data_IF_739192917709
#
_entry.id   IF_739192917709
#
_cell.length_a   1.000
_cell.length_b   1.000
_cell.length_c   1.000
_cell.angle_alpha   90.00
_cell.angle_beta   90.00
_cell.angle_gamma   90.00
#
_symmetry.space_group_name_H-M   'P 1'
#
loop_
_entity.id
_entity.type
_entity.pdbx_description
1 polymer ?
#
# COMPACT_ATOMS: atom_id res chain seq x y z
N UNK A 1 28.04 -2.53 -16.79
CA UNK A 1 26.98 -3.20 -15.84
C UNK A 1 28.08 -4.33 -15.25
N UNK A 2 27.74 -4.66 -14.07
CA UNK A 2 28.11 -6.28 -13.15
C UNK A 2 27.12 -7.43 -14.05
N UNK A 3 27.33 -8.34 -13.87
CA UNK A 3 26.14 -9.71 -14.61
C UNK A 3 25.44 -9.52 -13.32
N UNK A 4 26.39 -9.88 -11.88
CA UNK A 4 25.25 -9.79 -10.74
C UNK A 4 24.25 -8.57 -10.70
N UNK A 5 24.80 -7.63 -11.27
CA UNK A 5 23.54 -6.02 -11.11
C UNK A 5 22.45 -6.47 -11.80
N UNK A 6 23.26 -6.94 -13.34
CA UNK A 6 22.22 -7.21 -13.79
C UNK A 6 20.96 -7.99 -13.71
N UNK A 7 21.33 -9.75 -13.30
CA UNK A 7 20.53 -10.70 -12.51
C UNK A 7 19.54 -9.96 -11.00
N UNK A 8 20.14 -9.73 -10.47
CA UNK A 8 19.46 -8.73 -9.01
C UNK A 8 18.53 -7.78 -9.45
N UNK A 9 18.66 -7.03 -10.50
CA UNK A 9 17.73 -5.99 -11.14
C UNK A 9 16.41 -6.53 -12.03
N UNK A 10 16.59 -7.76 -12.57
CA UNK A 10 15.83 -8.34 -13.13
C UNK A 10 14.65 -9.25 -12.30
N UNK A 11 15.65 -10.19 -11.19
CA UNK A 11 14.64 -10.87 -10.19
C UNK A 11 13.79 -9.38 -9.30
N UNK A 12 14.09 -8.11 -9.16
CA UNK A 12 14.30 -7.28 -8.72
C UNK A 12 12.58 -6.49 -9.15
N UNK A 13 12.67 -6.36 -10.45
CA UNK A 13 11.70 -6.15 -11.49
C UNK A 13 10.52 -6.87 -11.44
N UNK A 14 10.71 -8.48 -11.60
CA UNK A 14 9.99 -9.17 -11.19
C UNK A 14 8.92 -9.36 -9.83
N UNK A 15 9.59 -9.77 -9.08
CA UNK A 15 8.61 -9.23 -7.51
C UNK A 15 7.75 -7.44 -7.43
N UNK A 16 8.81 -6.63 -8.34
CA UNK A 16 7.41 -5.29 -8.64
C UNK A 16 6.41 -5.49 -9.50
N UNK A 17 6.74 -6.62 -10.14
CA UNK A 17 5.44 -6.92 -11.03
C UNK A 17 4.41 -7.71 -9.84
N UNK A 18 5.04 -8.35 -9.32
CA UNK A 18 3.78 -9.02 -8.49
C UNK A 18 2.64 -7.80 -7.74
N UNK A 19 3.75 -7.03 -7.08
CA UNK A 19 2.95 -5.99 -6.45
C UNK A 19 2.05 -5.11 -7.13
N UNK A 20 2.60 -4.76 -9.25
CA UNK A 20 1.42 -4.01 -9.37
C UNK A 20 0.76 -5.04 -9.96
N UNK A 21 0.54 -6.53 -9.76
CA UNK A 21 -0.73 -7.18 -9.99
C UNK A 21 -1.94 -7.26 -9.11
N UNK A 22 -1.02 -7.35 -7.32
CA UNK A 22 -2.02 -7.16 -6.64
C UNK A 22 -2.50 -5.85 -6.35
N UNK A 23 -2.16 -4.79 -6.93
CA UNK A 23 -2.72 -3.09 -6.52
C UNK A 23 -3.61 -2.97 -7.89
N UNK A 24 -3.76 -3.63 -8.66
CA UNK A 24 -4.01 -3.55 -10.18
C UNK A 24 -5.85 -4.57 -9.86
N UNK A 25 -5.54 -5.53 -8.86
CA UNK A 25 -6.70 -6.15 -8.47
C UNK A 25 -7.19 -5.82 -7.49
N UNK A 26 -6.88 -5.41 -6.21
CA UNK A 26 -7.42 -4.10 -5.58
C UNK A 26 -8.12 -3.36 -5.82
N UNK A 27 -7.53 -2.33 -7.39
CA UNK A 27 -8.20 -1.34 -7.89
C UNK A 27 -9.09 -1.65 -8.45
N UNK A 28 -9.46 -3.06 -9.08
CA UNK A 28 -10.41 -3.42 -9.70
C UNK A 28 -11.95 -3.98 -9.03
N UNK A 29 -11.64 -4.33 -7.48
CA UNK A 29 -12.26 -4.61 -6.55
C UNK A 29 -13.15 -3.34 -5.82
N UNK A 30 -12.26 -2.65 -5.64
CA UNK A 30 -12.94 -1.20 -4.31
C UNK A 30 -13.10 -0.09 -5.83
N UNK A 31 -12.29 0.01 -6.62
CA UNK A 31 -12.29 1.20 -7.18
C UNK A 31 -12.22 2.69 -6.50
N UNK A 32 -10.86 2.22 -5.50
CA UNK A 32 -10.82 3.28 -4.30
C UNK A 32 -9.35 4.59 -5.17
N UNK A 33 -9.05 5.47 -4.91
CA UNK A 33 -7.99 6.31 -5.30
C UNK A 33 -6.72 5.72 -4.76
N UNK A 34 -6.76 5.42 -3.20
CA UNK A 34 -5.13 5.00 -2.75
C UNK A 34 -5.11 3.82 -3.62
N UNK A 35 -5.98 2.89 -4.45
CA UNK A 35 -4.76 1.88 -5.11
C UNK A 35 -4.24 2.78 -7.19
N UNK A 36 -4.75 3.46 -6.71
CA UNK A 36 -4.24 4.52 -8.36
C UNK A 36 -3.14 4.76 -7.50
N UNK A 37 -2.59 5.37 -6.66
CA UNK A 37 -1.56 5.42 -5.90
C UNK A 37 -0.79 4.46 -5.82
N UNK A 38 -1.02 3.20 -5.18
CA UNK A 38 -0.34 1.97 -5.14
C UNK A 38 -0.03 1.56 -6.77
N UNK A 39 -0.27 1.27 -7.96
CA UNK A 39 -0.11 0.88 -9.14
C UNK A 39 0.70 2.18 -10.06
N UNK A 40 0.30 3.48 -9.65
CA UNK A 40 1.24 4.56 -10.01
C UNK A 40 3.02 4.32 -9.19
N UNK A 41 3.07 3.93 -8.39
CA UNK A 41 4.03 3.93 -7.29
C UNK A 41 4.53 2.38 -7.48
N UNK A 42 4.33 1.54 -8.27
CA UNK A 42 4.63 -0.09 -8.94
C UNK A 42 5.59 0.35 -10.12
N UNK A 43 4.53 0.70 -11.02
CA UNK A 43 4.74 1.42 -11.88
C UNK A 43 6.50 2.09 -12.60
N UNK A 44 6.07 3.18 -11.36
CA UNK A 44 7.62 4.24 -11.01
C UNK A 44 8.59 3.68 -10.92
N UNK A 45 8.25 2.43 -9.79
CA UNK A 45 9.63 1.36 -9.11
C UNK A 45 9.85 0.16 -10.30
N UNK A 46 8.92 0.01 -11.58
CA UNK A 46 9.56 -0.98 -12.31
C UNK A 46 10.54 -0.17 -13.44
N UNK A 47 9.95 1.16 -13.94
CA UNK A 47 10.80 1.54 -14.65
C UNK A 47 11.91 2.09 -14.30
N UNK A 48 12.14 2.77 -12.95
CA UNK A 48 13.12 3.04 -12.54
C UNK A 48 14.32 1.36 -12.26
N UNK A 49 13.65 0.60 -12.07
CA UNK A 49 14.49 -0.92 -12.29
C UNK A 49 15.33 -1.19 -13.57
N UNK A 50 14.44 -0.76 -14.98
CA UNK A 50 14.73 -0.73 -15.92
C UNK A 50 16.01 0.39 -16.50
N UNK A 51 15.37 1.12 -15.85
CA UNK A 51 16.50 2.53 -16.36
C UNK A 51 17.64 1.92 -16.66
N UNK A 52 18.41 1.57 -15.30
CA UNK A 52 19.84 0.98 -15.34
C UNK A 52 20.09 0.27 -16.34
N UNK A 53 19.49 -0.52 -16.37
CA UNK A 53 19.66 -1.52 -18.19
C UNK A 53 19.59 -0.73 -18.90
N UNK A 54 18.80 -0.15 -19.61
CA UNK A 54 18.88 0.82 -20.52
C UNK A 54 20.37 1.75 -21.17
N UNK A 55 20.76 2.09 -19.60
CA UNK A 55 21.66 2.68 -19.47
C UNK A 55 23.27 2.35 -19.86
N UNK A 56 23.22 1.45 -19.79
CA UNK A 56 24.32 0.05 -20.14
C UNK A 56 24.42 -0.01 -21.72
N UNK A 57 23.49 -0.23 -22.40
CA UNK A 57 23.26 0.00 -23.40
C UNK A 57 23.76 1.29 -24.74
N UNK A 58 24.05 2.70 -23.81
CA UNK A 58 23.91 3.94 -24.74
C UNK A 58 25.28 4.26 -24.16
N UNK A 59 26.10 4.56 -25.25
CA UNK A 59 27.78 4.47 -25.48
C UNK A 59 27.65 6.43 -25.17
N UNK A 60 27.17 7.15 -24.89
CA UNK A 60 27.20 8.85 -24.80
C UNK A 60 27.21 8.42 -23.56
N UNK A 61 28.30 9.42 -22.60
CA UNK A 61 28.44 9.72 -21.67
C UNK A 61 27.08 10.41 -21.11
N UNK A 62 26.98 11.61 -21.46
CA UNK A 62 25.56 12.41 -21.44
C UNK A 62 24.78 11.87 -21.08
N UNK A 63 24.09 11.13 -21.75
CA UNK A 63 22.92 10.80 -21.94
C UNK A 63 22.88 9.30 -20.67
N UNK A 64 24.10 8.80 -20.76
CA UNK A 64 24.03 7.39 -19.72
C UNK A 64 24.03 8.45 -18.12
N UNK A 65 24.34 9.36 -17.88
CA UNK A 65 24.27 10.03 -17.03
C UNK A 65 23.02 10.81 -16.35
N UNK A 66 22.36 11.31 -17.66
CA UNK A 66 20.65 11.34 -18.04
C UNK A 66 19.93 10.34 -17.16
N UNK A 67 20.04 9.31 -17.78
CA UNK A 67 19.23 7.88 -17.68
C UNK A 67 19.63 7.65 -15.87
N UNK A 68 20.54 7.75 -15.70
CA UNK A 68 20.83 7.53 -14.11
C UNK A 68 20.38 8.48 -13.23
N UNK A 69 20.02 9.68 -13.60
CA UNK A 69 19.46 10.78 -12.94
C UNK A 69 17.67 10.32 -12.76
N UNK A 70 17.18 9.88 -14.25
CA UNK A 70 15.88 9.30 -14.00
C UNK A 70 15.55 8.18 -13.46
N UNK A 71 16.73 7.61 -13.22
CA UNK A 71 16.26 6.22 -12.58
C UNK A 71 16.14 6.71 -10.63
N UNK A 72 16.71 7.52 -10.19
CA UNK A 72 16.64 7.90 -9.30
C UNK A 72 15.14 9.14 -8.84
N UNK A 73 14.78 9.73 -9.62
CA UNK A 73 13.70 10.02 -9.51
C UNK A 73 12.47 9.10 -9.67
N UNK A 74 12.68 8.42 -10.73
CA UNK A 74 11.68 7.39 -10.79
C UNK A 74 11.12 6.52 -9.15
N UNK A 75 12.65 6.72 -8.97
CA UNK A 75 12.47 5.07 -7.53
C UNK A 75 12.15 6.78 -6.46
N UNK A 76 12.18 7.62 -6.16
CA UNK A 76 11.92 8.73 -5.31
C UNK A 76 10.44 8.62 -5.38
N UNK A 77 9.74 9.04 -6.67
CA UNK A 77 8.53 8.86 -7.22
C UNK A 77 7.75 8.02 -6.49
N UNK A 78 8.20 6.82 -7.17
CA UNK A 78 7.60 5.39 -6.66
C UNK A 78 7.64 5.64 -5.20
N UNK A 79 8.57 5.23 -4.25
CA UNK A 79 8.25 5.70 -2.88
C UNK A 79 7.27 6.14 -2.06
N UNK A 80 7.24 7.57 -3.10
CA UNK A 80 6.57 8.37 -2.41
C UNK A 80 5.23 8.39 -2.68
N UNK A 81 4.81 7.58 -3.80
CA UNK A 81 3.80 7.12 -4.07
C UNK A 81 2.98 5.83 -3.07
N UNK A 82 4.28 4.78 -3.09
CA UNK A 82 3.68 3.51 -2.44
C UNK A 82 3.19 3.90 -0.98
N UNK A 83 4.13 4.83 -0.25
CA UNK A 83 4.07 5.17 1.17
C UNK A 83 2.84 5.82 1.49
N UNK A 84 1.77 7.31 0.15
CA UNK A 84 0.70 7.54 0.16
C UNK A 84 -0.29 6.83 0.04
N UNK A 85 0.06 5.84 -0.28
CA UNK A 85 -1.17 4.86 -0.58
C UNK A 85 -0.87 4.13 1.08
N UNK A 86 0.29 3.60 1.55
CA UNK A 86 -0.21 3.40 3.00
C UNK A 86 -1.04 4.20 4.09
N UNK A 87 -0.14 5.42 4.13
CA UNK A 87 -1.24 6.95 4.69
C UNK A 87 -2.56 6.55 4.53
N UNK A 88 -3.14 6.75 3.20
CA UNK A 88 -4.32 6.59 2.84
C UNK A 88 -5.32 5.92 3.13
N UNK A 89 -4.91 4.85 4.04
CA UNK A 89 -5.68 3.88 4.32
C UNK A 89 -5.96 4.56 6.29
N UNK A 90 -5.49 5.65 6.77
CA UNK A 90 -5.51 6.47 8.18
C UNK A 90 -6.11 7.36 7.57
N UNK A 91 -6.01 8.61 6.41
CA UNK A 91 -6.31 9.98 5.98
C UNK A 91 -6.53 10.10 4.72
N UNK A 92 -7.64 10.76 4.45
CA UNK A 92 -8.11 11.44 2.79
C UNK A 92 -6.70 12.27 2.29
N UNK A 93 -5.33 11.53 1.79
CA UNK A 93 -4.82 12.17 1.13
C UNK A 93 -4.84 13.25 0.42
N UNK A 94 -4.30 14.60 0.31
CA UNK A 94 -4.56 15.50 -0.22
C UNK A 94 -3.71 15.29 -1.42
N UNK A 95 -4.82 14.98 -2.64
CA UNK A 95 -3.86 14.54 -4.17
C UNK A 95 -3.28 15.87 -4.76
N UNK A 96 -3.72 16.74 -4.14
CA UNK A 96 -2.88 17.90 -4.63
C UNK A 96 -1.08 18.23 -3.79
N UNK A 97 -1.46 17.98 -3.01
CA UNK A 97 0.26 17.76 -1.96
C UNK A 97 0.56 16.72 -2.86
N UNK A 98 0.13 15.76 -2.56
CA UNK A 98 0.94 14.76 -3.55
C UNK A 98 1.42 14.92 -4.99
N UNK A 99 0.83 15.58 -5.47
CA UNK A 99 1.07 16.21 -6.98
C UNK A 99 2.56 16.73 -6.65
N UNK A 100 2.19 18.09 -5.95
CA UNK A 100 3.01 19.32 -5.45
C UNK A 100 4.30 18.48 -5.31
N UNK A 101 4.70 17.29 -4.28
CA UNK A 101 5.53 16.39 -3.66
C UNK A 101 6.22 15.80 -5.15
N UNK A 102 5.98 15.55 -5.46
CA UNK A 102 5.81 14.45 -6.76
C UNK A 102 6.89 15.40 -8.04
N UNK A 103 6.05 16.25 -7.89
CA UNK A 103 6.29 17.53 -8.62
C UNK A 103 7.78 18.42 -8.62
N UNK A 104 7.99 18.20 -7.35
CA UNK A 104 9.19 19.05 -6.64
C UNK A 104 10.38 18.02 -6.67
N UNK A 105 9.71 16.75 -6.34
CA UNK A 105 11.18 15.37 -7.00
C UNK A 105 11.64 15.76 -8.30
N UNK A 106 10.38 15.86 -9.30
CA UNK A 106 10.64 15.45 -10.91
C UNK A 106 11.58 17.49 -11.11
N UNK A 107 11.33 18.31 -10.56
CA UNK A 107 11.38 19.70 -11.30
C UNK A 107 12.95 20.18 -10.58
N UNK A 108 12.99 19.98 -9.52
CA UNK A 108 14.13 19.86 -8.41
C UNK A 108 15.64 19.42 -8.81
N UNK A 109 15.46 18.53 -9.06
CA UNK A 109 16.77 17.76 -9.65
C UNK A 109 16.86 18.24 -11.22
N UNK A 110 15.92 18.15 -12.04
CA UNK A 110 16.41 18.63 -13.14
C UNK A 110 16.89 20.30 -13.73
N UNK A 111 16.38 20.90 -13.02
CA UNK A 111 16.94 22.27 -12.71
C UNK A 111 18.13 22.22 -12.11
N UNK A 112 18.38 21.71 -11.49
CA UNK A 112 19.60 21.74 -10.75
C UNK A 112 20.83 20.79 -11.64
N UNK A 113 20.36 19.89 -11.81
CA UNK A 113 20.93 19.37 -12.87
C UNK A 113 21.65 19.84 -14.20
N UNK A 114 20.34 21.00 -14.87
CA UNK A 114 20.93 21.84 -15.90
C UNK A 114 21.53 22.89 -15.52
N UNK A 115 21.71 23.29 -14.30
CA UNK A 115 22.28 24.19 -14.18
C UNK A 115 23.92 24.31 -13.33
N UNK A 116 23.94 23.18 -12.71
CA UNK A 116 25.13 22.53 -11.91
C UNK A 116 25.42 21.09 -12.35
N UNK A 117 26.45 20.31 -11.75
CA UNK A 117 26.81 18.80 -12.10
C UNK A 117 25.86 18.21 -11.73
N UNK A 118 25.69 16.99 -12.36
CA UNK A 118 24.69 15.90 -12.65
C UNK A 118 25.34 15.44 -11.15
N UNK A 119 26.48 15.31 -11.01
CA UNK A 119 26.09 14.57 -9.30
C UNK A 119 25.82 15.41 -8.29
N UNK A 120 25.83 16.38 -8.19
CA UNK A 120 25.09 17.34 -7.11
C UNK A 120 23.60 16.87 -7.13
N UNK A 121 23.23 16.92 -8.06
CA UNK A 121 21.44 16.96 -8.97
C UNK A 121 21.60 15.76 -8.03
N UNK A 122 22.03 14.60 -8.34
CA UNK A 122 21.70 13.37 -7.85
C UNK A 122 21.85 13.04 -6.34
N UNK A 123 23.03 13.26 -5.56
CA UNK A 123 23.00 13.70 -4.22
C UNK A 123 21.61 14.07 -3.28
N UNK A 124 21.15 15.75 -4.02
CA UNK A 124 20.10 16.29 -3.37
C UNK A 124 18.78 15.67 -3.43
N UNK A 125 18.71 15.29 -4.64
CA UNK A 125 17.63 14.19 -5.00
C UNK A 125 17.51 12.64 -3.93
N UNK A 126 18.46 12.39 -3.44
CA UNK A 126 18.78 11.29 -2.78
C UNK A 126 18.22 11.82 -0.83
N UNK A 127 18.72 13.07 -1.01
CA UNK A 127 18.27 13.80 0.52
C UNK A 127 16.83 13.84 0.41
N UNK A 128 16.15 14.04 -1.12
CA UNK A 128 14.47 14.46 -1.04
C UNK A 128 13.69 13.51 -0.58
N UNK A 129 14.23 12.11 -1.38
CA UNK A 129 13.76 10.98 -1.19
C UNK A 129 13.50 10.22 0.33
N UNK A 130 14.97 10.43 0.68
CA UNK A 130 15.14 10.51 2.68
C UNK A 130 14.10 10.77 3.26
N UNK A 131 14.09 12.28 3.19
CA UNK A 131 13.43 13.26 3.95
C UNK A 131 11.77 13.26 3.49
N UNK A 132 11.69 12.75 2.69
CA UNK A 132 10.09 12.34 2.22
C UNK A 132 9.54 10.82 2.93
N UNK A 133 10.65 10.41 3.41
CA UNK A 133 10.60 9.18 3.75
C UNK A 133 10.14 9.45 5.37
N UNK A 134 10.80 10.32 6.32
CA UNK A 134 11.10 10.77 7.71
C UNK A 134 9.76 10.97 7.94
N UNK A 135 9.41 12.08 7.29
CA UNK A 135 8.17 12.90 7.37
C UNK A 135 6.98 11.77 7.37
N UNK A 136 6.98 11.12 6.48
CA UNK A 136 5.94 10.20 6.45
C UNK A 136 6.17 8.86 7.70
N UNK A 137 7.30 8.63 7.91
CA UNK A 137 7.36 7.46 8.77
C UNK A 137 6.64 8.54 10.56
N UNK A 138 7.15 9.41 10.43
CA UNK A 138 6.57 10.40 11.18
C UNK A 138 4.77 10.31 11.35
N UNK A 139 4.74 10.46 10.43
CA UNK A 139 2.86 10.31 10.12
C UNK A 139 2.85 9.03 10.96
N UNK A 140 3.30 8.34 10.23
CA UNK A 140 2.84 6.62 10.97
C UNK A 140 2.62 6.53 12.17
N UNK A 141 3.40 7.24 12.57
CA UNK A 141 4.19 7.03 14.33
C UNK A 141 3.23 7.68 14.80
N UNK A 142 2.84 8.66 14.75
CA UNK A 142 1.67 9.58 15.97
C UNK A 142 0.03 9.14 15.34
N UNK A 143 0.32 7.80 14.79
CA UNK A 143 -1.38 6.67 14.70
C UNK A 143 -1.07 6.15 14.86
N UNK A 144 -0.28 5.62 15.12
CA UNK A 144 0.29 4.16 16.23
C UNK A 144 -0.66 3.31 16.69
N UNK A 145 -1.54 4.16 17.48
CA UNK A 145 -2.79 3.64 18.57
C UNK A 145 -3.64 3.39 16.99
N UNK A 146 -4.77 4.10 16.14
CA UNK A 146 -5.13 3.99 14.99
C UNK A 146 -4.91 2.13 14.54
N UNK A 147 -3.49 2.66 14.11
CA UNK A 147 -2.73 1.33 13.61
C UNK A 147 -2.73 -0.34 14.85
N UNK A 148 -2.76 0.04 15.76
CA UNK A 148 -2.88 -1.21 16.38
C UNK A 148 -4.83 -1.09 16.55
N UNK A 149 -5.37 -0.91 16.59
CA UNK A 149 -6.91 -1.35 16.18
C UNK A 149 -7.13 -1.71 15.28
N UNK A 150 -6.67 -1.11 13.94
CA UNK A 150 -7.04 -2.51 12.41
C UNK A 150 -5.99 -3.33 12.07
N UNK A 151 -4.80 -3.40 13.05
CA UNK A 151 -3.59 -4.36 12.61
C UNK A 151 -3.80 -5.77 13.36
N UNK A 152 -4.63 -5.80 14.30
CA UNK A 152 -4.14 -6.72 15.97
C UNK A 152 -3.34 -7.83 15.42
N UNK A 153 -3.76 -8.06 14.39
CA UNK A 153 -3.24 -9.74 13.79
C UNK A 153 -1.68 -9.55 12.68
N UNK A 154 -1.79 -8.45 12.17
CA UNK A 154 -0.89 -8.04 11.33
C UNK A 154 0.10 -6.81 11.52
N UNK A 155 0.42 -6.41 12.47
CA UNK A 155 0.99 -5.54 13.08
C UNK A 155 2.71 -5.77 12.65
N UNK A 156 3.28 -7.36 13.40
CA UNK A 156 4.58 -7.34 13.02
C UNK A 156 5.29 -7.00 11.44
N UNK A 157 4.64 -7.14 11.05
CA UNK A 157 4.30 -7.22 9.22
C UNK A 157 5.10 -5.46 9.48
N UNK A 158 4.29 -5.13 9.14
CA UNK A 158 4.43 -3.55 9.59
C UNK A 158 6.00 -2.95 10.06
N UNK A 159 6.27 -3.68 11.64
CA UNK A 159 7.39 -3.06 12.32
C UNK A 159 8.65 -3.71 11.48
N UNK A 160 8.56 -4.81 10.96
CA UNK A 160 9.32 -5.92 10.08
C UNK A 160 9.69 -4.87 8.84
N UNK A 161 8.73 -4.41 7.91
CA UNK A 161 9.05 -3.37 7.45
C UNK A 161 9.66 -2.40 7.21
N UNK A 162 9.38 -1.60 8.34
CA UNK A 162 10.06 -0.52 8.82
C UNK A 162 11.01 -0.53 8.96
N UNK A 163 11.64 -1.25 10.11
CA UNK A 163 13.02 -1.82 10.73
C UNK A 163 13.58 -2.43 9.20
N UNK A 164 13.34 -3.45 8.48
CA UNK A 164 14.20 -3.67 7.13
C UNK A 164 14.34 -2.08 6.35
N UNK A 165 13.35 -1.06 6.58
CA UNK A 165 13.47 -0.18 5.32
C UNK A 165 14.29 0.52 6.09
N UNK A 166 14.45 1.00 7.79
CA UNK A 166 15.58 2.04 7.92
C UNK A 166 16.97 1.13 8.23
N UNK A 167 17.49 -0.04 8.37
CA UNK A 167 18.29 -1.15 7.91
C UNK A 167 18.95 -0.65 6.12
N UNK A 168 17.99 -0.83 5.22
CA UNK A 168 17.74 -0.46 4.26
C UNK A 168 18.25 0.92 3.99
N UNK A 169 18.05 2.25 4.47
CA UNK A 169 18.58 3.36 4.13
C UNK A 169 20.02 3.09 4.66
N UNK A 170 20.57 2.79 6.19
CA UNK A 170 21.65 2.91 6.54
C UNK A 170 23.04 2.06 5.41
N UNK A 171 22.35 1.49 5.11
CA UNK A 171 23.42 0.04 4.53
C UNK A 171 23.77 0.93 3.04
N UNK A 172 22.64 1.52 2.38
CA UNK A 172 22.24 2.54 1.14
C UNK A 172 23.89 3.73 1.44
N UNK A 173 23.18 4.91 2.69
CA UNK A 173 24.08 5.40 2.67
C UNK A 173 25.66 5.27 3.27
N UNK A 174 25.82 4.26 4.28
CA UNK A 174 26.99 3.46 4.23
C UNK A 174 27.86 3.41 2.90
N UNK A 175 27.10 2.87 1.91
CA UNK A 175 27.14 2.61 0.93
C UNK A 175 28.04 3.62 -0.16
N UNK A 176 27.09 4.61 -0.52
CA UNK A 176 27.56 5.89 -0.58
C UNK A 176 29.06 6.35 -0.14
N UNK A 177 29.06 6.47 0.93
CA UNK A 177 30.12 6.96 2.17
C UNK A 177 31.36 5.89 2.07
N UNK A 178 31.34 4.83 1.45
CA UNK A 178 32.62 4.03 1.77
C UNK A 178 32.85 3.58 -0.02
N UNK A 179 31.92 3.62 -0.80
CA UNK A 179 32.08 3.05 -2.07
C UNK A 179 31.71 4.40 -3.24
N UNK A 180 32.75 4.89 -3.55
CA UNK A 180 32.64 6.13 -4.38
C UNK A 180 31.65 6.20 -5.50
N UNK A 181 30.67 5.23 -5.55
CA UNK A 181 30.15 4.95 -6.70
C UNK A 181 28.54 5.34 -6.37
N UNK A 182 28.00 7.13 -6.39
CA UNK A 182 27.26 7.50 -6.04
C UNK A 182 25.30 7.07 -6.98
N UNK A 183 25.42 5.93 -6.74
CA UNK A 183 24.03 5.78 -7.75
C UNK A 183 23.46 4.41 -6.81
N UNK A 184 22.15 4.15 -6.32
CA UNK A 184 21.09 3.32 -5.58
C UNK A 184 21.26 1.90 -6.08
N UNK A 185 21.93 1.67 -7.24
CA UNK A 185 22.31 0.22 -7.55
C UNK A 185 23.72 0.26 -7.91
N UNK A 186 24.66 0.71 -7.01
CA UNK A 186 26.06 0.05 -7.69
C UNK A 186 26.76 0.13 -8.54
N UNK A 187 25.98 0.45 -9.84
CA UNK A 187 25.68 0.00 -11.23
C UNK A 187 27.26 -0.24 -11.69
N UNK A 188 28.52 0.36 -11.42
CA UNK A 188 29.58 0.17 -11.59
C UNK A 188 30.47 -0.03 -10.89
N UNK A 189 29.64 -0.86 -9.69
CA UNK A 189 30.53 -1.08 -8.22
C UNK A 189 31.58 -2.33 -8.88
N UNK A 190 32.59 -2.95 -8.21
CA UNK A 190 33.61 -4.20 -8.69
C UNK A 190 33.52 -4.93 -7.29
N UNK A 191 32.45 -4.16 -6.32
CA UNK A 191 32.28 -5.28 -5.23
C UNK A 191 31.32 -5.84 -4.96
N UNK A 192 31.47 -7.32 -5.35
CA UNK A 192 30.14 -8.19 -5.41
C UNK A 192 29.43 -8.18 -3.99
N UNK A 193 30.21 -8.19 -2.92
CA UNK A 193 29.42 -8.18 -1.99
C UNK A 193 28.52 -7.25 -1.40
N UNK A 194 29.04 -5.85 -1.72
CA UNK A 194 28.45 -4.60 -1.76
C UNK A 194 27.30 -4.64 -2.82
N UNK A 195 27.01 -5.15 -3.90
CA UNK A 195 26.30 -5.35 -4.92
C UNK A 195 24.93 -6.23 -3.94
N UNK A 196 25.49 -7.36 -3.53
CA UNK A 196 24.37 -8.62 -2.72
C UNK A 196 23.79 -8.17 -1.50
N UNK A 197 24.47 -7.40 -0.74
CA UNK A 197 23.85 -7.00 0.29
C UNK A 197 23.11 -5.87 -0.28
N UNK A 198 23.21 -5.09 -0.92
CA UNK A 198 22.41 -3.64 -1.21
C UNK A 198 20.81 -4.23 -2.24
N UNK A 199 21.15 -5.17 -3.05
CA UNK A 199 20.02 -5.93 -3.47
C UNK A 199 19.06 -6.55 -3.36
N UNK A 200 19.76 -7.35 -2.09
CA UNK A 200 19.07 -8.75 -1.26
C UNK A 200 18.40 -7.36 -0.38
N UNK A 201 18.67 -6.74 0.02
CA UNK A 201 17.78 -5.50 0.62
C UNK A 201 16.82 -4.93 0.53
N UNK A 202 16.76 -4.73 -0.72
CA UNK A 202 15.79 -4.10 -2.20
C UNK A 202 14.78 -5.10 -1.82
N UNK A 203 14.87 -6.59 -2.07
CA UNK A 203 14.47 -7.58 -2.41
C UNK A 203 13.46 -7.88 -1.17
N UNK A 204 13.85 -7.75 -0.04
CA UNK A 204 13.31 -8.27 1.14
C UNK A 204 12.01 -7.14 1.20
N UNK A 205 12.42 -5.59 1.41
CA UNK A 205 11.78 -4.14 1.46
C UNK A 205 10.43 -4.45 0.47
N UNK A 206 10.50 -4.87 -0.99
CA UNK A 206 9.91 -5.64 -2.06
C UNK A 206 8.82 -6.46 -1.48
N UNK A 207 9.68 -7.69 -1.54
CA UNK A 207 8.01 -8.44 -0.70
C UNK A 207 7.54 -8.30 0.75
N UNK A 208 8.66 -7.54 1.81
CA UNK A 208 7.30 -7.09 2.44
C UNK A 208 6.40 -5.97 2.61
N UNK A 209 6.75 -4.91 1.63
CA UNK A 209 5.66 -3.91 1.02
C UNK A 209 4.44 -4.65 0.39
N UNK A 210 4.83 -5.71 -0.25
CA UNK A 210 3.34 -6.47 -0.90
C UNK A 210 3.07 -7.56 0.22
N UNK A 211 3.45 -7.93 1.29
CA UNK A 211 3.06 -8.63 2.01
C UNK A 211 2.04 -7.89 2.87
N UNK A 212 2.56 -6.60 2.85
CA UNK A 212 2.07 -5.69 4.34
C UNK A 212 0.84 -5.02 3.43
N UNK A 213 0.93 -4.93 2.13
CA UNK A 213 -0.33 -4.44 1.41
C UNK A 213 -1.59 -5.29 1.15
N UNK A 214 -1.31 -6.27 1.48
CA UNK A 214 -2.30 -7.72 1.77
C UNK A 214 -3.21 -7.69 2.99
N UNK A 215 -2.07 -7.61 3.19
CA UNK A 215 -2.19 -7.69 5.01
C UNK A 215 -3.43 -6.59 5.41
N UNK A 216 -2.92 -5.27 4.77
CA UNK A 216 -3.76 -4.04 4.77
C UNK A 216 -5.06 -3.92 4.39
N UNK A 217 -5.49 -4.73 2.98
CA UNK A 217 -6.45 -4.83 2.24
C UNK A 217 -7.50 -5.98 3.24
N UNK A 218 -6.76 -7.25 3.74
CA UNK A 218 -7.44 -8.10 4.53
C UNK A 218 -8.13 -7.27 5.74
N UNK A 219 -7.17 -6.98 6.67
CA UNK A 219 -7.60 -6.52 7.72
C UNK A 219 -8.95 -5.55 7.10
N UNK A 220 -8.85 -3.87 6.88
CA UNK A 220 -10.20 -3.76 6.53
C UNK A 220 -11.53 -4.31 6.02
N UNK A 221 -11.02 -4.89 4.70
CA UNK A 221 -12.42 -5.77 4.70
C UNK A 221 -13.52 -6.88 5.55
N UNK A 222 -12.05 -7.05 6.74
CA UNK A 222 -12.69 -8.24 6.91
C UNK A 222 -13.63 -7.23 8.91
N UNK A 223 -12.45 -6.00 8.66
CA UNK A 223 -13.57 -5.02 9.81
C UNK A 223 -14.94 -4.52 9.29
N UNK A 224 -14.92 -4.15 8.32
CA UNK A 224 -16.07 -3.72 7.25
C UNK A 224 -17.06 -4.47 7.55
N UNK A 225 -16.72 -5.65 7.24
CA UNK A 225 -17.71 -7.10 7.04
C UNK A 225 -18.13 -7.37 8.27
N UNK A 226 -16.99 -7.32 9.46
CA UNK A 226 -17.85 -7.34 11.25
C UNK A 226 -18.74 -5.98 11.43
N UNK A 227 -18.09 -4.77 10.84
CA UNK A 227 -19.12 -3.72 10.94
C UNK A 227 -20.64 -3.40 10.03
N UNK A 228 -20.22 -4.37 9.39
CA UNK A 228 -21.70 -4.83 8.96
C UNK A 228 -22.42 -5.21 8.89
N UNK A 229 -22.16 -6.26 9.15
CA UNK A 229 -22.47 -7.73 10.29
C UNK A 229 -23.64 -7.39 11.14
N UNK A 230 -22.59 -6.76 11.98
CA UNK A 230 -23.33 -5.98 13.67
C UNK A 230 -24.74 -5.07 13.04
N UNK A 231 -24.38 -4.06 12.00
CA UNK A 231 -25.19 -2.95 11.51
C UNK A 231 -26.43 -3.46 11.32
N UNK A 232 -26.31 -4.66 10.25
CA UNK A 232 -27.28 -5.14 9.92
C UNK A 232 -28.54 -5.82 11.09
N UNK A 233 -27.55 -7.15 11.33
CA UNK A 233 -27.78 -7.70 12.49
C UNK A 233 -29.11 -6.94 13.68
N UNK A 234 -28.64 -5.62 14.03
CA UNK A 234 -28.95 -5.31 15.05
C UNK A 234 -30.36 -4.49 14.24
N UNK A 235 -30.48 -3.80 12.70
CA UNK A 235 -31.25 -3.58 12.22
C UNK A 235 -32.56 -4.45 12.22
N UNK A 236 -31.59 -5.37 11.55
CA UNK A 236 -33.18 -6.71 11.15
C UNK A 236 -33.74 -7.06 12.09
N UNK A 237 -32.59 -7.53 13.30
CA UNK A 237 -33.22 -7.86 14.76
C UNK A 237 -34.76 -6.86 15.24
N UNK A 238 -34.11 -5.33 15.52
CA UNK A 238 -35.46 -4.24 15.85
C UNK A 238 -36.61 -4.52 14.38
N UNK A 239 -36.82 -4.75 13.32
CA UNK A 239 -37.62 -4.63 12.31
C UNK A 239 -38.49 -5.96 12.68
N UNK A 240 -37.70 -7.26 13.29
CA UNK A 240 -38.32 -8.43 13.15
C UNK A 240 -38.86 -8.24 14.85
N UNK A 241 -38.39 -7.51 15.83
CA UNK A 241 -39.29 -7.21 17.31
C UNK A 241 -40.19 -6.71 17.33
N UNK A 242 -40.42 -5.33 15.87
CA UNK A 242 -41.78 -4.81 15.83
C UNK A 242 -42.62 -5.06 15.14
N UNK A 243 -42.07 -6.36 14.69
CA UNK A 243 -42.73 -7.17 13.72
C UNK A 243 -43.66 -8.29 14.26
N UNK A 244 -43.04 -8.77 15.41
CA UNK A 244 -43.82 -9.58 16.59
C UNK A 244 -44.12 -8.89 17.17
N UNK A 245 -44.00 -7.86 17.81
CA UNK A 245 -45.06 -6.77 18.43
C UNK A 245 -46.37 -6.20 17.29
N UNK A 246 -45.97 -5.95 16.90
CA UNK A 246 -47.77 -6.06 15.54
C UNK A 246 -48.09 -6.87 15.58
N UNK A 247 -47.50 -8.21 15.46
CA UNK A 247 -48.57 -9.45 15.32
C UNK A 247 -49.11 -10.03 16.41
N UNK A 248 -48.71 -9.78 18.03
CA UNK A 248 -49.11 -10.02 19.09
C UNK A 248 -50.20 -9.28 19.31
N UNK A 249 -50.05 -7.76 19.02
CA UNK A 249 -51.69 -6.65 18.97
C UNK A 249 -52.18 -7.34 18.41
N UNK A 250 -52.57 -7.19 16.88
CA UNK A 250 -53.13 -7.83 16.14
C UNK A 250 -54.03 -9.22 16.87
N UNK A 251 -53.05 -10.38 17.12
CA UNK A 251 -53.68 -11.45 18.01
C UNK A 251 -54.33 -11.02 19.55
N UNK A 252 -54.09 -10.21 20.10
CA UNK A 252 -55.34 -9.65 21.17
C UNK A 252 -55.75 -9.03 21.23
N UNK A 253 -56.36 -8.42 20.05
CA UNK A 253 -56.96 -7.22 19.68
C UNK A 253 -58.74 -7.54 18.55
N UNK A 254 -57.96 -8.79 17.93
CA UNK A 254 -58.68 -9.12 16.68
C UNK A 254 -59.37 -10.08 16.64
N UNK A 255 -60.59 -10.94 16.62
CA UNK A 255 -61.06 -11.56 16.28
C UNK A 255 -60.92 -12.15 14.61
N UNK A 256 -59.43 -13.03 14.65
CA UNK A 256 -59.01 -13.55 13.41
C UNK A 256 -59.77 -14.82 13.63
N UNK A 257 -60.30 -14.85 12.17
CA UNK A 257 -60.89 -16.65 11.66
C UNK A 257 -60.55 -16.92 10.57
N UNK A 258 -60.18 -18.42 10.75
CA UNK A 258 -60.09 -18.77 9.07
C UNK A 258 -58.94 -18.62 8.75
N UNK A 259 -58.78 -17.91 7.58
CA UNK A 259 -57.30 -17.22 6.51
C UNK A 259 -56.35 -16.25 7.36
N UNK A 260 -57.57 -15.54 8.25
CA UNK A 260 -56.51 -14.29 8.98
C UNK A 260 -55.63 -14.49 9.69
N UNK A 261 -56.29 -15.59 10.38
CA UNK A 261 -55.24 -16.68 11.70
C UNK A 261 -54.25 -17.13 10.98
N UNK A 262 -54.05 -17.98 10.13
CA UNK A 262 -53.12 -18.88 9.22
C UNK A 262 -52.27 -17.79 8.65
N UNK A 263 -52.38 -16.58 7.82
CA UNK A 263 -51.07 -15.23 7.85
C UNK A 263 -50.60 -14.90 9.09
N UNK A 264 -51.49 -14.88 10.10
CA UNK A 264 -50.50 -14.15 11.40
C UNK A 264 -49.71 -15.36 11.67
N UNK A 265 -50.04 -15.93 11.81
CA UNK A 265 -48.93 -17.48 12.29
C UNK A 265 -47.95 -17.48 11.77
N UNK A 266 -48.45 -17.60 10.27
CA UNK A 266 -46.95 -17.76 8.96
C UNK A 266 -46.60 -16.65 8.96
N UNK A 267 -47.08 -15.74 9.77
CA UNK A 267 -45.48 -14.25 9.67
C UNK A 267 -44.77 -14.12 10.91
N UNK A 268 -45.50 -14.59 12.18
CA UNK A 268 -45.01 -15.44 13.56
C UNK A 268 -43.74 -16.06 13.50
N UNK A 269 -44.00 -17.36 12.44
CA UNK A 269 -43.05 -18.45 12.25
C UNK A 269 -41.64 -17.98 11.43
N UNK A 270 -42.09 -17.03 10.49
CA UNK A 270 -41.10 -16.58 9.34
C UNK A 270 -40.13 -15.50 10.57
N UNK A 271 -40.68 -14.80 11.07
CA UNK A 271 -40.17 -13.91 12.25
C UNK A 271 -39.10 -14.82 13.14
N UNK A 272 -39.50 -15.77 13.72
CA UNK A 272 -38.95 -16.44 14.14
C UNK A 272 -37.76 -16.76 13.44
N UNK A 273 -37.74 -17.94 12.02
CA UNK A 273 -36.90 -18.34 11.48
C UNK A 273 -35.80 -17.17 10.90
N UNK A 274 -36.36 -16.02 10.45
CA UNK A 274 -35.67 -14.96 10.61
C UNK A 274 -34.64 -14.28 12.06
N UNK A 275 -35.10 -14.79 12.53
CA UNK A 275 -34.29 -14.47 14.19
C UNK A 275 -33.29 -15.42 14.44
N UNK A 276 -33.20 -16.81 13.89
CA UNK A 276 -32.51 -17.94 14.33
C UNK A 276 -31.32 -17.56 13.26
N UNK A 277 -32.03 -17.18 11.84
CA UNK A 277 -30.56 -16.75 10.54
C UNK A 277 -29.87 -16.16 10.83
N UNK A 278 -30.54 -14.59 11.70
CA UNK A 278 -29.19 -13.83 11.90
C UNK A 278 -28.84 -14.14 13.47
N UNK A 279 -28.92 -15.05 14.26
CA UNK A 279 -28.24 -15.64 15.34
C UNK A 279 -26.70 -16.18 15.05
N UNK A 280 -27.24 -17.08 13.62
CA UNK A 280 -26.07 -17.76 13.34
C UNK A 280 -25.29 -16.88 12.30
N UNK A 281 -26.01 -16.10 11.96
CA UNK A 281 -25.10 -14.61 10.87
C UNK A 281 -23.83 -14.00 11.68
N UNK A 282 -24.74 -13.96 12.75
CA UNK A 282 -23.27 -13.51 14.12
C UNK A 282 -22.60 -14.00 14.91
N UNK A 283 -22.63 -15.46 14.17
CA UNK A 283 -21.74 -16.56 14.80
C UNK A 283 -20.56 -16.54 13.67
N UNK A 284 -20.76 -16.24 12.41
CA UNK A 284 -19.68 -16.67 11.24
C UNK A 284 -18.76 -15.70 11.59
#
# INVERSE_FOLDING_TARGET
MNILTSYSLIILIGLRFIGLTNGTEFFRNTKEQRFILLITGWVSWIVAGVIPIMADLVIDTYQKELLLLMNIIFFSIGVVLLLSSIISYFYPVSTPLVIAVCSGIICFPLVFGLLTQIALARTITIFFGFGSYAIIGILLYNRRNNLIRLFDKGLHWLYLAIFSFVIYIIISISLILTVDDYSYGLLNSTNDFAIIINYTMSIILTVLLIVIFIHFERSITNHEMLNLKDIYSHDIGNTLQTLMTASAIIEYNGNLEGSEREKLEMIQVKAEDAGKLIKEIRKL
#
